data_IF_626827178637
#
_entry.id   IF_626827178637
#
_cell.length_a   1.000
_cell.length_b   1.000
_cell.length_c   1.000
_cell.angle_alpha   90.00
_cell.angle_beta   90.00
_cell.angle_gamma   90.00
#
_symmetry.space_group_name_H-M   'P 1'
#
loop_
_entity.id
_entity.type
_entity.pdbx_description
1 polymer ?
#
# COMPACT_ATOMS: atom_id res chain seq x y z
N UNK A 1 22.78 11.43 -10.31
CA UNK A 1 21.92 11.79 -9.36
C UNK A 1 21.75 11.24 -7.95
N UNK A 2 23.00 11.49 -7.31
CA UNK A 2 22.81 10.94 -5.91
C UNK A 2 21.79 11.64 -5.00
N UNK A 3 20.93 11.26 -4.17
CA UNK A 3 19.95 11.50 -3.14
C UNK A 3 19.71 10.61 -2.05
N UNK A 4 20.46 10.63 -1.19
CA UNK A 4 20.05 9.50 0.51
C UNK A 4 20.10 8.30 0.37
N UNK A 5 20.42 7.55 1.19
CA UNK A 5 20.45 6.15 1.14
C UNK A 5 18.77 5.80 1.34
N UNK A 6 18.17 4.74 0.93
CA UNK A 6 17.05 4.58 0.62
C UNK A 6 16.15 4.03 2.05
N UNK A 7 15.18 4.66 2.32
CA UNK A 7 14.52 4.13 3.59
C UNK A 7 14.25 2.98 3.55
N UNK A 8 15.12 1.68 4.50
CA UNK A 8 15.01 0.68 4.40
C UNK A 8 14.31 0.21 5.65
N UNK A 9 13.12 -0.18 5.20
CA UNK A 9 12.26 -0.93 7.16
C UNK A 9 12.12 -2.50 7.10
N UNK A 10 11.76 -3.04 8.58
CA UNK A 10 12.09 -4.24 8.65
C UNK A 10 10.78 -4.52 8.61
N UNK A 11 10.01 -6.16 8.31
CA UNK A 11 9.29 -7.19 8.55
C UNK A 11 8.31 -6.36 9.52
N UNK A 12 8.62 -6.21 11.12
CA UNK A 12 7.78 -5.89 12.23
C UNK A 12 6.90 -4.53 11.68
N UNK A 13 7.91 -3.31 10.83
CA UNK A 13 7.62 -2.08 10.42
C UNK A 13 6.17 -2.01 9.62
N UNK A 14 6.58 -2.79 8.27
CA UNK A 14 5.37 -3.39 7.24
C UNK A 14 4.17 -3.87 7.90
N UNK A 15 3.96 -4.88 8.82
CA UNK A 15 3.34 -5.50 9.70
C UNK A 15 2.12 -4.26 10.67
N UNK A 16 3.19 -3.67 11.21
CA UNK A 16 2.32 -2.75 11.83
C UNK A 16 1.65 -1.45 11.67
N UNK A 17 2.24 -1.01 9.65
CA UNK A 17 0.93 -0.12 9.18
C UNK A 17 0.33 -1.33 8.33
N UNK A 18 0.35 -2.60 8.05
CA UNK A 18 -1.05 -2.95 7.52
C UNK A 18 -1.76 -3.07 8.42
N UNK A 19 -1.66 -3.36 9.70
CA UNK A 19 -2.57 -3.46 11.30
C UNK A 19 -3.07 -2.01 11.31
N UNK A 20 -2.12 -1.33 11.05
CA UNK A 20 -3.00 0.57 11.33
C UNK A 20 -3.36 1.26 10.58
N UNK A 21 -4.18 0.32 9.41
CA UNK A 21 -5.18 0.53 8.21
C UNK A 21 -6.77 1.17 8.90
N UNK A 22 -7.13 1.84 8.59
CA UNK A 22 -8.87 1.99 9.03
C UNK A 22 -9.44 1.03 8.92
N UNK A 23 -10.22 0.63 9.70
CA UNK A 23 -11.49 -0.77 9.19
C UNK A 23 -12.40 -0.23 7.99
N UNK A 24 -12.55 -0.80 7.24
CA UNK A 24 -13.46 -0.17 5.56
C UNK A 24 -12.89 0.76 4.63
N UNK A 25 -11.67 0.88 4.67
CA UNK A 25 -10.82 1.38 3.80
C UNK A 25 -10.72 0.45 2.45
N UNK A 26 -11.03 1.97 1.60
CA UNK A 26 -11.74 1.39 0.08
C UNK A 26 -10.33 0.51 -0.49
N UNK A 27 -10.84 -0.04 -1.47
CA UNK A 27 -9.63 -0.34 -2.48
C UNK A 27 -9.11 0.34 -3.87
N UNK A 28 -7.87 0.05 -4.41
CA UNK A 28 -7.67 0.62 -5.55
C UNK A 28 -8.23 -0.22 -6.48
N UNK A 29 -7.89 0.52 -7.71
CA UNK A 29 -8.12 -0.41 -9.34
C UNK A 29 -7.98 -1.91 -9.17
N UNK A 30 -7.16 -2.77 -8.43
CA UNK A 30 -6.62 -3.90 -8.09
C UNK A 30 -7.81 -4.68 -7.40
N UNK A 31 -8.60 -3.95 -6.48
CA UNK A 31 -10.14 -4.23 -5.78
C UNK A 31 -9.40 -5.37 -4.30
N UNK A 32 -7.83 -4.74 -4.32
CA UNK A 32 -7.62 -5.52 -2.89
C UNK A 32 -7.90 -4.38 -1.97
N UNK A 33 -8.33 -5.12 -0.74
CA UNK A 33 -8.69 -4.46 0.57
C UNK A 33 -7.48 -5.02 1.78
N UNK A 34 -7.26 -4.28 2.45
CA UNK A 34 -6.00 -4.26 3.87
C UNK A 34 -6.65 -5.93 4.55
N UNK A 35 -8.58 -5.74 4.54
CA UNK A 35 -8.70 -7.12 5.10
C UNK A 35 -8.73 -8.32 4.35
N UNK A 36 -8.14 -8.35 3.19
CA UNK A 36 -7.67 -9.58 2.52
C UNK A 36 -5.86 -9.76 3.09
N UNK A 37 -5.46 -8.74 3.32
CA UNK A 37 -3.99 -8.66 3.61
C UNK A 37 -4.21 -9.60 4.93
N UNK A 38 -5.08 -9.09 5.91
CA UNK A 38 -5.45 -8.99 7.70
C UNK A 38 -5.83 -10.87 7.67
N UNK A 39 -6.69 -11.64 6.41
CA UNK A 39 -7.15 -12.27 6.76
C UNK A 39 -6.60 -13.62 6.59
N UNK A 40 -5.74 -13.32 5.22
CA UNK A 40 -4.43 -14.21 5.38
C UNK A 40 -3.33 -14.00 6.16
N UNK A 41 -2.95 -12.92 7.36
CA UNK A 41 -2.05 -13.40 8.16
C UNK A 41 -2.67 -13.61 9.37
N UNK A 42 -3.70 -14.03 9.46
CA UNK A 42 -4.58 -14.09 10.60
C UNK A 42 -4.58 -16.40 10.74
N UNK A 43 -4.55 -16.60 9.59
CA UNK A 43 -4.07 -18.30 9.67
C UNK A 43 -2.60 -18.56 9.72
N UNK A 44 -2.46 -19.11 11.15
CA UNK A 44 -1.03 -19.60 11.42
C UNK A 44 -0.67 -20.50 10.58
N UNK A 45 -0.79 -21.06 9.68
CA UNK A 45 -0.62 -22.33 9.00
C UNK A 45 -0.88 -22.14 7.61
N UNK A 46 -1.01 -20.64 6.97
CA UNK A 46 -1.06 -20.96 5.21
C UNK A 46 0.20 -20.30 5.08
N UNK A 47 0.94 -21.06 3.86
CA UNK A 47 2.39 -20.58 3.31
C UNK A 47 2.16 -19.16 2.96
N UNK A 48 0.71 -18.35 2.45
CA UNK A 48 0.43 -17.36 1.81
C UNK A 48 1.14 -16.14 3.06
N UNK A 49 0.52 -16.82 4.75
CA UNK A 49 1.46 -15.55 5.35
C UNK A 49 2.89 -15.41 5.37
N UNK A 50 3.53 -16.74 5.32
CA UNK A 50 4.84 -16.46 4.71
C UNK A 50 5.33 -15.96 3.56
N UNK A 51 4.67 -15.96 2.21
CA UNK A 51 4.73 -15.09 1.26
C UNK A 51 4.54 -14.21 1.59
N UNK A 52 3.83 -13.00 2.43
CA UNK A 52 3.35 -11.72 2.53
C UNK A 52 4.48 -11.47 3.26
N UNK A 53 5.27 -12.07 4.11
CA UNK A 53 6.37 -11.55 4.99
C UNK A 53 7.27 -10.92 3.95
N UNK A 54 7.27 -12.05 3.15
CA UNK A 54 8.07 -11.92 2.08
C UNK A 54 7.98 -10.42 1.20
N UNK A 55 7.05 -9.96 1.35
CA UNK A 55 6.59 -8.56 0.73
C UNK A 55 7.46 -7.43 1.02
N UNK A 56 8.47 -7.59 2.07
CA UNK A 56 8.75 -6.76 2.70
C UNK A 56 10.37 -5.95 1.70
N UNK A 57 10.93 -6.70 1.08
CA UNK A 57 11.90 -6.74 0.19
C UNK A 57 11.64 -5.94 -1.17
N UNK A 58 10.21 -6.09 -1.63
CA UNK A 58 9.20 -5.06 -2.67
C UNK A 58 8.62 -3.94 -2.06
N UNK A 59 8.43 -3.80 -0.98
CA UNK A 59 8.32 -2.45 -0.28
C UNK A 59 9.54 -1.31 0.11
N UNK A 60 10.49 -2.52 0.52
CA UNK A 60 12.43 -1.53 0.28
C UNK A 60 12.23 -1.77 -0.97
N UNK A 61 12.13 -2.17 -2.42
CA UNK A 61 12.04 -1.87 -3.73
C UNK A 61 11.89 -0.56 -3.92
N UNK A 62 10.71 -0.32 -3.58
CA UNK A 62 9.53 0.66 -3.98
C UNK A 62 9.89 2.02 -3.21
N UNK A 63 10.21 1.83 -1.62
CA UNK A 63 10.79 2.78 -1.13
C UNK A 63 12.35 3.36 -1.38
N UNK A 64 13.03 2.70 -1.99
CA UNK A 64 13.98 3.14 -3.10
C UNK A 64 13.66 3.61 -4.09
N UNK A 65 12.81 3.73 -4.78
CA UNK A 65 12.50 4.42 -6.01
C UNK A 65 12.09 3.34 -7.27
N UNK A 66 12.35 1.78 -6.81
CA UNK A 66 12.58 1.34 -8.06
C UNK A 66 11.21 0.34 -7.89
N UNK A 67 10.64 0.54 -9.59
CA UNK A 67 9.54 -0.66 -9.74
C UNK A 67 9.85 -1.05 -11.19
N UNK A 68 9.33 -1.81 -11.78
CA UNK A 68 9.41 -2.32 -12.71
C UNK A 68 8.14 -1.69 -13.40
N UNK A 69 8.59 -1.61 -14.79
CA UNK A 69 8.16 -0.84 -16.07
C UNK A 69 6.44 -1.34 -16.07
N UNK A 70 6.88 -2.93 -16.37
CA UNK A 70 5.14 -2.98 -16.35
C UNK A 70 4.51 -3.42 -15.24
N UNK A 71 5.06 -3.17 -14.04
CA UNK A 71 3.77 -2.64 -12.82
C UNK A 71 3.44 -1.24 -12.33
N UNK A 72 4.30 -0.71 -13.24
CA UNK A 72 4.00 0.84 -13.06
C UNK A 72 2.57 1.42 -12.77
N UNK A 73 2.23 1.03 -13.92
CA UNK A 73 0.93 1.44 -14.17
C UNK A 73 -0.28 0.69 -13.39
N UNK A 74 0.41 -0.40 -12.87
CA UNK A 74 -0.57 -0.65 -11.47
C UNK A 74 -0.77 0.28 -10.36
N UNK A 75 0.79 0.14 -10.17
CA UNK A 75 1.47 0.72 -8.38
C UNK A 75 1.34 2.21 -8.49
N UNK A 76 1.77 2.82 -9.34
CA UNK A 76 1.19 4.41 -9.40
C UNK A 76 0.21 4.90 -9.90
N UNK A 77 -1.36 3.61 -9.85
CA UNK A 77 -2.05 4.32 -10.37
C UNK A 77 -3.15 4.69 -8.93
N UNK A 78 -4.09 5.85 -9.50
CA UNK A 78 -5.19 6.17 -8.46
C UNK A 78 -6.63 6.96 -9.49
N UNK A 79 -7.03 5.65 -9.71
CA UNK A 79 -8.58 6.90 -10.57
C UNK A 79 -8.87 7.48 -9.48
N UNK A 80 -9.82 8.91 -10.45
CA UNK A 80 -10.02 9.82 -9.50
C UNK A 80 -11.49 9.24 -9.67
N UNK A 81 -12.17 9.29 -8.32
CA UNK A 81 -13.39 8.68 -8.15
C UNK A 81 -14.19 10.07 -7.30
N UNK A 82 -15.18 10.37 -8.66
CA UNK A 82 -16.01 11.47 -8.33
C UNK A 82 -17.43 11.57 -7.40
N UNK A 83 -17.00 11.64 -5.99
CA UNK A 83 -18.05 11.24 -4.91
C UNK A 83 -18.75 12.72 -4.74
N UNK A 84 -20.29 12.76 -4.31
CA UNK A 84 -21.31 13.78 -4.52
C UNK A 84 -21.03 14.92 -2.97
N UNK A 85 -21.03 16.05 -2.94
CA UNK A 85 -20.94 16.89 -1.74
C UNK A 85 -22.68 17.19 -1.28
N UNK A 86 -22.28 16.95 -0.04
CA UNK A 86 -23.90 18.07 0.59
C UNK A 86 -24.38 19.00 -0.33
N UNK A 87 -23.29 20.05 -0.53
CA UNK A 87 -24.08 21.11 -1.61
C UNK A 87 -24.01 20.63 -2.83
N UNK A 88 -24.23 19.87 -3.51
CA UNK A 88 -24.47 19.16 -4.72
C UNK A 88 -22.78 19.48 -5.62
N UNK A 89 -21.99 20.09 -5.34
CA UNK A 89 -20.45 20.00 -5.56
C UNK A 89 -19.85 18.41 -6.19
N UNK A 90 -19.27 18.39 -6.64
CA UNK A 90 -18.10 17.06 -7.38
C UNK A 90 -16.87 16.75 -5.80
N UNK A 91 -16.58 15.96 -5.12
CA UNK A 91 -15.08 16.14 -4.11
C UNK A 91 -14.80 14.71 -5.08
N UNK A 92 -13.35 15.35 -6.18
CA UNK A 92 -12.66 14.03 -6.50
C UNK A 92 -11.73 13.26 -5.46
N UNK A 93 -11.67 11.91 -6.05
CA UNK A 93 -10.52 11.36 -4.24
C UNK A 93 -9.84 10.33 -5.39
N UNK A 94 -8.51 10.85 -5.43
CA UNK A 94 -7.45 9.41 -6.01
C UNK A 94 -7.63 8.29 -5.02
N UNK A 95 -7.93 7.34 -5.27
CA UNK A 95 -7.83 5.88 -4.64
C UNK A 95 -6.53 4.87 -4.93
N UNK A 96 -5.25 5.24 -4.43
CA UNK A 96 -4.18 4.33 -4.85
C UNK A 96 -4.47 2.78 -4.41
N UNK A 97 -3.80 1.65 -4.85
CA UNK A 97 -3.94 0.58 -4.44
C UNK A 97 -3.49 0.66 -2.89
N UNK A 98 -3.90 -0.49 -2.14
CA UNK A 98 -2.94 -1.17 -0.57
C UNK A 98 -1.57 -0.72 -0.37
N UNK A 99 -1.10 -1.33 -1.75
CA UNK A 99 0.59 -1.54 -1.30
C UNK A 99 0.81 0.23 -1.88
N UNK A 100 0.48 1.15 -2.59
CA UNK A 100 0.86 2.40 -2.98
C UNK A 100 0.80 3.30 -1.58
N UNK A 101 -0.18 2.57 -0.56
CA UNK A 101 -0.69 3.21 0.61
C UNK A 101 0.51 3.41 1.72
N UNK A 102 0.44 1.75 1.58
CA UNK A 102 1.61 1.18 2.55
C UNK A 102 2.81 1.58 2.52
N UNK A 103 3.19 1.84 1.46
CA UNK A 103 4.55 2.36 0.99
C UNK A 103 4.15 4.23 1.47
N UNK A 104 3.61 4.38 1.13
CA UNK A 104 3.25 6.12 1.10
C UNK A 104 3.05 6.37 2.84
N UNK A 105 2.72 5.84 3.50
CA UNK A 105 2.56 5.75 5.11
C UNK A 105 3.66 5.32 5.31
N UNK A 106 4.64 4.19 4.99
CA UNK A 106 6.09 4.21 5.99
C UNK A 106 6.88 5.03 5.42
N UNK A 107 7.03 5.75 4.24
CA UNK A 107 7.74 6.54 3.40
C UNK A 107 7.39 8.00 4.38
N UNK A 108 5.94 8.61 4.52
CA UNK A 108 5.77 9.65 5.48
C UNK A 108 5.70 9.58 6.99
N UNK A 109 6.32 8.28 7.15
CA UNK A 109 6.49 8.15 9.02
C UNK A 109 7.80 7.69 9.54
N UNK A 110 8.75 7.32 8.92
CA UNK A 110 10.37 7.11 8.23
C UNK A 110 10.65 7.95 8.29
N UNK A 111 10.60 9.83 8.32
CA UNK A 111 11.16 11.03 8.75
C UNK A 111 10.51 11.70 9.44
#
# INVERSE_FOLDING_TARGET
MFGEAPIVVEVDTVLKYIHSFPKGTSCGRDRLRVQHLLDVMCGERYPAARDLLDATPVVNLWLGGRCSISLLEFVAFAPLTPLLKTDGGIRPIAVCTIWGRLVSNVAMKGV
#
